data_IF_585158439768
#
_entry.id   IF_585158439768
#
_cell.length_a   1.000
_cell.length_b   1.000
_cell.length_c   1.000
_cell.angle_alpha   90.00
_cell.angle_beta   90.00
_cell.angle_gamma   90.00
#
_symmetry.space_group_name_H-M   'P 1'
#
loop_
_entity.id
_entity.type
_entity.pdbx_description
1 polymer ?
#
# COMPACT_ATOMS: atom_id res chain seq x y z
N UNK A 1 -5.39 49.50 -11.99
CA UNK A 1 -5.52 48.95 -10.90
C UNK A 1 -6.80 47.89 -10.46
N UNK A 2 -6.71 46.63 -10.67
CA UNK A 2 -6.02 45.85 -9.72
C UNK A 2 -6.98 44.34 -10.09
N UNK A 3 -6.05 43.33 -10.26
CA UNK A 3 -5.97 41.77 -10.74
C UNK A 3 -5.96 41.19 -9.16
N UNK A 4 -7.24 40.69 -9.02
CA UNK A 4 -8.01 39.81 -7.64
C UNK A 4 -6.96 38.55 -7.87
N UNK A 5 -5.88 38.12 -7.43
CA UNK A 5 -5.62 36.75 -7.78
C UNK A 5 -5.82 35.96 -6.53
N UNK A 6 -7.03 35.37 -6.57
CA UNK A 6 -6.98 34.47 -5.22
C UNK A 6 -6.26 32.99 -5.69
N UNK A 7 -5.71 33.26 -4.74
CA UNK A 7 -4.83 32.60 -3.72
C UNK A 7 -5.89 31.19 -3.49
N UNK A 8 -5.79 30.34 -3.78
CA UNK A 8 -6.38 28.99 -3.15
C UNK A 8 -5.51 28.51 -2.36
N UNK A 9 -5.89 28.46 -1.12
CA UNK A 9 -5.10 28.43 -0.08
C UNK A 9 -5.69 26.44 0.12
N UNK A 10 -4.59 26.14 0.00
CA UNK A 10 -3.97 24.64 0.12
C UNK A 10 -4.47 24.52 2.03
N UNK A 11 -5.34 24.06 2.10
CA UNK A 11 -6.41 23.70 3.43
C UNK A 11 -5.14 22.59 3.89
N UNK A 12 -3.91 23.33 4.90
CA UNK A 12 -2.70 22.69 5.44
C UNK A 12 -4.02 21.92 6.59
N UNK A 13 -3.84 20.59 6.02
CA UNK A 13 -4.70 19.42 7.24
C UNK A 13 -3.82 19.23 8.60
N UNK A 14 -3.73 19.35 10.10
CA UNK A 14 -3.13 19.51 10.56
C UNK A 14 -2.66 17.57 10.90
N UNK A 15 -3.22 16.84 10.48
CA UNK A 15 -2.85 15.48 10.60
C UNK A 15 -2.07 15.17 10.24
N UNK A 16 -1.24 15.49 8.62
CA UNK A 16 0.14 15.19 8.02
C UNK A 16 0.61 15.96 7.72
N UNK A 17 1.70 15.55 7.10
CA UNK A 17 3.25 16.02 7.18
C UNK A 17 3.90 16.71 5.25
N UNK A 18 3.21 15.19 4.95
CA UNK A 18 3.36 15.83 3.44
C UNK A 18 2.52 17.11 2.84
N UNK A 19 2.61 17.23 1.59
CA UNK A 19 2.23 18.12 1.00
C UNK A 19 0.68 17.56 0.15
N UNK A 20 -0.17 17.69 0.00
CA UNK A 20 -1.36 16.92 -0.64
C UNK A 20 -1.06 16.95 -2.21
N UNK A 21 -0.95 16.00 -3.06
CA UNK A 21 -0.85 15.93 -4.30
C UNK A 21 -2.09 16.20 -5.41
N UNK A 22 -2.13 17.13 -6.06
CA UNK A 22 -3.00 17.12 -6.96
C UNK A 22 -3.43 15.78 -8.06
N UNK A 23 -5.19 15.67 -8.10
CA UNK A 23 -5.77 15.01 -8.57
C UNK A 23 -6.12 15.44 -9.59
N UNK A 24 -6.60 14.50 -10.73
CA UNK A 24 -7.50 14.82 -12.18
C UNK A 24 -8.82 15.00 -11.48
N UNK A 25 -9.34 14.53 -10.69
CA UNK A 25 -10.69 14.71 -10.28
C UNK A 25 -10.56 14.76 -8.33
N UNK A 26 -11.49 15.30 -8.37
CA UNK A 26 -11.72 15.57 -6.85
C UNK A 26 -11.56 14.39 -6.08
N UNK A 27 -10.51 14.36 -4.57
CA UNK A 27 -10.27 13.15 -4.05
C UNK A 27 -11.13 12.60 -3.27
N UNK A 28 -12.03 13.11 -3.36
CA UNK A 28 -13.43 12.69 -1.83
C UNK A 28 -14.27 11.64 -3.25
N UNK A 29 -14.34 11.72 -4.64
CA UNK A 29 -15.04 10.62 -5.29
C UNK A 29 -13.44 9.67 -6.03
N UNK A 30 -12.01 9.60 -5.16
CA UNK A 30 -11.60 8.53 -5.29
C UNK A 30 -12.21 6.83 -4.40
N UNK A 31 -11.92 5.58 -4.74
CA UNK A 31 -12.61 4.57 -4.27
C UNK A 31 -11.65 4.51 -3.07
N UNK A 32 -10.34 4.80 -2.68
CA UNK A 32 -9.43 4.73 -1.96
C UNK A 32 -9.30 6.26 -0.93
N UNK A 33 -8.50 5.95 0.25
CA UNK A 33 -8.04 6.70 0.86
C UNK A 33 -6.60 7.90 0.27
N UNK A 34 -7.29 8.83 0.64
CA UNK A 34 -6.12 9.73 -0.01
C UNK A 34 -5.61 10.83 1.07
N UNK A 35 -4.65 11.63 0.74
CA UNK A 35 -4.08 12.44 1.90
C UNK A 35 -4.96 12.90 2.75
N UNK A 36 -5.14 13.40 4.01
CA UNK A 36 -5.55 13.65 5.22
C UNK A 36 -6.68 12.76 5.81
N UNK A 37 -7.08 11.14 5.04
CA UNK A 37 -8.25 10.58 5.07
C UNK A 37 -7.90 9.39 6.06
N UNK A 38 -8.45 8.93 7.21
CA UNK A 38 -8.21 8.29 8.51
C UNK A 38 -7.75 6.63 7.50
N UNK A 39 -6.42 6.14 8.13
CA UNK A 39 -6.16 5.00 7.04
C UNK A 39 -7.59 3.61 7.70
N UNK A 40 -7.94 2.91 6.60
CA UNK A 40 -9.26 2.10 7.37
C UNK A 40 -8.83 0.82 7.85
N UNK A 41 -9.62 0.84 9.19
CA UNK A 41 -9.12 -0.31 10.38
C UNK A 41 -9.22 -1.70 9.94
N UNK A 42 -8.61 -2.93 9.83
CA UNK A 42 -8.74 -3.99 9.60
C UNK A 42 -8.22 -5.03 10.84
N UNK A 43 -8.66 -5.69 11.05
CA UNK A 43 -7.62 -6.86 12.06
C UNK A 43 -7.30 -8.64 10.59
N UNK A 44 -6.84 -8.80 10.29
CA UNK A 44 -6.45 -9.76 9.78
C UNK A 44 -4.83 -10.90 10.38
N UNK A 45 -4.69 -12.12 10.36
CA UNK A 45 -4.39 -12.95 10.41
C UNK A 45 -3.08 -12.75 9.58
N UNK A 46 -1.37 -12.86 10.02
CA UNK A 46 -0.24 -12.96 9.65
C UNK A 46 0.06 -14.21 9.31
N UNK A 47 -0.01 -15.33 8.33
CA UNK A 47 0.31 -16.21 8.48
C UNK A 47 1.88 -16.71 8.69
N UNK A 48 2.86 -16.14 8.43
CA UNK A 48 4.14 -16.33 9.01
C UNK A 48 4.51 -15.94 9.96
N UNK A 49 3.43 -14.98 11.17
CA UNK A 49 3.94 -15.12 12.73
C UNK A 49 2.60 -16.21 13.24
N UNK A 50 2.47 -17.11 12.95
CA UNK A 50 1.92 -18.28 13.42
C UNK A 50 0.01 -17.85 13.03
N UNK A 51 0.01 -16.73 12.14
CA UNK A 51 -1.13 -16.63 12.16
C UNK A 51 -1.73 -15.82 13.19
N UNK A 52 -0.73 -15.14 13.67
CA UNK A 52 -1.21 -14.00 14.90
C UNK A 52 -2.40 -12.76 14.14
N UNK A 53 -3.08 -12.51 14.80
CA UNK A 53 -4.10 -11.27 14.53
C UNK A 53 -3.84 -9.70 14.50
N UNK A 54 -3.49 -9.26 13.36
CA UNK A 54 -2.78 -8.09 13.13
C UNK A 54 -3.75 -6.32 12.89
N UNK A 55 -4.09 -5.73 13.82
CA UNK A 55 -4.86 -4.72 13.72
C UNK A 55 -4.12 -3.52 12.88
N UNK A 56 -4.51 -2.74 11.67
CA UNK A 56 -4.11 -1.61 10.91
C UNK A 56 -5.24 -0.81 11.21
N UNK A 57 -4.63 0.35 11.84
CA UNK A 57 -3.49 0.89 11.90
C UNK A 57 -2.99 0.99 13.44
N UNK A 58 -4.14 0.50 14.35
CA UNK A 58 -3.70 0.45 15.36
C UNK A 58 -2.67 -0.43 16.23
N UNK A 59 -2.14 -1.42 15.75
CA UNK A 59 -1.12 -2.47 16.01
C UNK A 59 0.43 -1.85 16.33
N UNK A 60 0.39 -0.62 15.52
CA UNK A 60 1.32 -0.28 14.94
C UNK A 60 1.81 1.45 15.10
N UNK A 61 3.13 1.70 15.63
CA UNK A 61 3.40 3.25 16.50
C UNK A 61 4.89 3.36 15.48
N UNK A 62 4.21 2.90 14.02
CA UNK A 62 5.34 3.26 12.62
C UNK A 62 4.60 3.87 11.88
N UNK A 63 5.31 4.75 10.61
CA UNK A 63 4.87 4.60 9.69
C UNK A 63 4.42 3.42 9.02
N UNK A 64 3.42 3.49 7.90
CA UNK A 64 2.69 2.41 7.40
C UNK A 64 2.98 2.22 5.77
N UNK A 65 4.23 1.34 5.47
CA UNK A 65 3.74 1.59 3.45
C UNK A 65 3.01 0.18 3.46
N UNK A 66 2.02 0.34 2.73
CA UNK A 66 1.06 -0.79 2.55
C UNK A 66 0.60 -1.07 0.85
N UNK A 67 0.47 -1.80 0.53
CA UNK A 67 0.06 -2.70 -0.32
C UNK A 67 -0.85 -3.91 -0.90
N UNK A 68 -1.77 -4.58 -2.17
CA UNK A 68 -2.53 -5.59 -2.42
C UNK A 68 -1.78 -5.90 -2.93
N UNK A 69 -1.59 -7.54 -2.96
CA UNK A 69 -0.93 -8.10 -3.93
C UNK A 69 -0.89 -9.64 -3.90
N UNK A 70 -1.12 -10.65 -4.42
CA UNK A 70 -1.30 -12.09 -4.26
C UNK A 70 -0.16 -12.80 -4.78
N UNK A 71 0.06 -14.12 -4.54
CA UNK A 71 1.69 -14.31 -4.37
C UNK A 71 2.13 -15.23 -5.55
N UNK A 72 0.65 -15.40 -6.56
CA UNK A 72 0.62 -16.29 -8.14
C UNK A 72 0.37 -15.45 -8.94
N UNK A 73 0.27 -13.92 -8.37
CA UNK A 73 0.23 -13.16 -9.60
C UNK A 73 1.85 -12.58 -10.27
N UNK A 74 1.77 -12.66 -11.70
CA UNK A 74 2.57 -12.90 -13.01
C UNK A 74 2.80 -11.56 -13.69
N UNK A 75 1.84 -10.23 -13.35
CA UNK A 75 1.40 -9.04 -13.33
C UNK A 75 2.17 -8.05 -13.00
N UNK A 76 1.23 -7.49 -12.34
CA UNK A 76 1.61 -5.96 -11.48
C UNK A 76 1.96 -6.28 -10.35
N UNK A 77 1.91 -7.23 -9.54
CA UNK A 77 1.89 -7.52 -8.02
C UNK A 77 3.60 -7.41 -7.89
N UNK A 78 3.92 -8.47 -8.74
CA UNK A 78 5.72 -7.69 -8.03
C UNK A 78 6.37 -6.68 -8.78
N UNK A 79 5.67 -5.97 -9.30
CA UNK A 79 6.31 -4.49 -9.36
C UNK A 79 6.19 -3.37 -8.07
N UNK A 80 5.39 -3.84 -7.22
CA UNK A 80 4.21 -3.16 -6.30
C UNK A 80 5.40 -3.52 -5.20
N UNK A 81 4.96 -4.91 -4.71
CA UNK A 81 6.05 -5.75 -4.03
C UNK A 81 7.32 -4.99 -4.57
N UNK A 82 7.91 -4.96 -4.98
CA UNK A 82 9.45 -4.49 -5.40
C UNK A 82 9.51 -3.17 -5.66
N UNK A 83 8.71 -2.12 -5.02
CA UNK A 83 8.51 -0.61 -4.88
C UNK A 83 8.93 -0.55 -3.67
N UNK A 84 7.93 -1.45 -2.78
CA UNK A 84 8.15 -1.18 -1.20
C UNK A 84 9.34 -1.78 -0.82
N UNK A 85 9.98 -3.05 -1.12
CA UNK A 85 11.29 -3.35 -0.72
C UNK A 85 12.71 -2.64 -0.95
N UNK A 86 12.17 -1.66 -2.25
CA UNK A 86 12.82 -0.49 -2.00
C UNK A 86 13.14 0.04 -1.27
N UNK A 87 12.30 0.32 -1.52
CA UNK A 87 12.12 1.54 0.13
C UNK A 87 12.06 1.17 1.90
N UNK A 88 11.69 -0.54 1.67
CA UNK A 88 12.60 -1.43 3.01
C UNK A 88 13.95 -1.20 3.20
N UNK A 89 14.54 -1.34 1.68
CA UNK A 89 16.52 -1.63 1.95
C UNK A 89 16.69 -0.32 1.88
N UNK A 90 16.12 0.96 1.48
CA UNK A 90 16.58 1.92 1.55
C UNK A 90 16.50 2.67 3.19
N UNK A 91 15.08 2.44 4.35
CA UNK A 91 14.93 2.89 5.04
C UNK A 91 16.37 1.92 6.18
N UNK A 92 15.79 0.22 5.71
CA UNK A 92 17.25 -0.24 6.80
C UNK A 92 18.77 0.75 6.57
N UNK A 93 19.50 1.01 5.08
CA UNK A 93 20.52 1.56 4.84
C UNK A 93 20.75 2.64 5.78
N UNK A 94 19.62 3.75 5.83
CA UNK A 94 19.67 4.79 6.44
C UNK A 94 19.10 4.78 8.01
N UNK A 95 19.08 3.28 8.42
CA UNK A 95 19.47 3.23 10.02
C UNK A 95 17.85 3.77 10.95
N UNK A 96 16.60 3.46 9.92
CA UNK A 96 15.12 3.94 10.33
C UNK A 96 14.56 2.81 10.13
N UNK A 97 14.97 1.81 9.90
CA UNK A 97 13.82 0.50 9.49
C UNK A 97 13.16 0.03 10.86
N UNK A 98 13.12 0.68 12.07
CA UNK A 98 12.58 0.34 13.01
C UNK A 98 11.04 1.69 13.21
N UNK A 99 11.18 2.70 12.37
CA UNK A 99 10.23 3.80 12.18
C UNK A 99 9.18 3.68 11.02
N UNK A 100 9.60 2.28 10.48
CA UNK A 100 8.34 2.32 9.63
C UNK A 100 8.12 0.93 9.43
N UNK A 101 7.02 0.30 9.09
CA UNK A 101 6.26 -1.07 9.10
C UNK A 101 5.75 -1.30 7.51
N UNK A 102 6.00 -2.21 6.61
CA UNK A 102 5.48 -2.72 5.40
C UNK A 102 4.62 -3.41 5.78
N UNK A 103 3.46 -3.37 5.20
CA UNK A 103 1.89 -4.07 5.06
C UNK A 103 1.65 -4.51 3.69
N UNK A 104 1.73 -6.02 3.36
CA UNK A 104 1.14 -6.83 2.40
C UNK A 104 0.06 -7.38 2.30
N UNK A 105 -1.13 -7.58 1.68
CA UNK A 105 -2.22 -7.90 2.05
C UNK A 105 -2.57 -8.78 0.80
N UNK A 106 -3.21 -10.47 1.37
CA UNK A 106 -3.28 -10.85 -0.37
C UNK A 106 -5.05 -10.97 -0.14
N UNK A 107 -5.28 -10.85 -1.47
CA UNK A 107 -6.66 -11.10 -2.05
C UNK A 107 -7.14 -11.83 -2.71
N UNK A 108 -6.05 -12.99 -2.32
CA UNK A 108 -6.58 -14.39 -2.56
C UNK A 108 -5.92 -15.39 -1.55
N UNK A 109 -7.22 -15.35 -0.62
CA UNK A 109 -6.84 -16.36 0.52
C UNK A 109 -6.85 -17.73 0.42
N UNK A 110 -7.46 -18.33 -0.78
CA UNK A 110 -6.99 -19.98 -1.06
C UNK A 110 -5.73 -20.10 -1.46
N UNK A 111 -5.07 -19.38 -1.69
CA UNK A 111 -3.61 -19.78 -1.82
C UNK A 111 -2.61 -19.04 -1.58
N UNK A 112 -2.70 -18.32 -0.60
CA UNK A 112 -1.86 -17.44 -0.35
C UNK A 112 -1.50 -18.08 1.43
N UNK A 113 -0.88 -19.09 2.00
CA UNK A 113 -0.22 -19.31 2.67
C UNK A 113 0.69 -18.66 3.23
N UNK A 114 1.35 -19.41 4.48
CA UNK A 114 2.67 -19.02 4.74
C UNK A 114 3.81 -19.61 4.15
N UNK A 115 3.87 -20.05 3.20
CA UNK A 115 4.79 -21.30 2.72
C UNK A 115 4.90 -20.32 1.32
N UNK A 116 3.79 -19.77 0.92
CA UNK A 116 3.56 -19.07 -0.51
C UNK A 116 4.24 -17.68 -0.21
N UNK A 117 3.89 -16.85 0.86
CA UNK A 117 4.49 -15.51 1.50
C UNK A 117 5.73 -15.80 1.62
N UNK A 118 6.45 -17.00 1.73
CA UNK A 118 7.62 -16.77 2.35
C UNK A 118 9.14 -17.01 0.96
N UNK A 119 8.26 -17.76 0.07
CA UNK A 119 9.03 -18.14 -1.49
C UNK A 119 8.60 -16.58 -2.03
N UNK A 120 7.80 -15.71 -1.83
CA UNK A 120 6.91 -14.64 -2.10
C UNK A 120 8.33 -13.39 -1.92
N UNK A 121 8.78 -13.37 -0.76
CA UNK A 121 9.47 -12.92 -0.44
C UNK A 121 10.98 -12.78 -0.51
N UNK A 122 11.36 -14.26 -0.60
CA UNK A 122 12.24 -14.47 -1.05
C UNK A 122 12.79 -14.17 -2.51
N UNK A 123 11.65 -14.47 -3.75
CA UNK A 123 11.91 -14.44 -4.85
C UNK A 123 11.79 -12.64 -5.24
N UNK A 124 11.22 -11.89 -4.44
CA UNK A 124 10.97 -10.17 -4.41
C UNK A 124 11.89 -9.64 -3.36
N UNK A 125 12.77 -10.23 -2.83
CA UNK A 125 14.01 -9.57 -2.10
C UNK A 125 13.71 -8.70 -0.75
N UNK A 126 12.17 -9.11 -0.28
CA UNK A 126 11.75 -8.60 0.77
C UNK A 126 12.66 -8.89 2.04
N UNK A 127 13.29 -8.03 2.86
CA UNK A 127 14.55 -8.50 3.96
C UNK A 127 13.28 -8.61 5.11
N UNK A 128 13.23 -10.40 5.66
CA UNK A 128 12.33 -10.62 6.30
C UNK A 128 13.08 -10.70 7.50
N UNK A 129 14.33 -10.93 7.74
CA UNK A 129 14.81 -10.71 9.07
C UNK A 129 14.86 -9.58 9.78
N UNK A 130 14.48 -8.74 9.23
CA UNK A 130 14.33 -7.06 9.42
C UNK A 130 13.48 -6.94 10.53
N UNK A 131 12.32 -8.06 10.59
CA UNK A 131 10.93 -8.08 11.42
C UNK A 131 9.70 -6.81 11.07
N UNK A 132 10.28 -6.08 10.15
CA UNK A 132 9.19 -5.28 9.74
C UNK A 132 7.97 -4.87 8.44
N UNK A 133 8.24 -6.55 8.42
CA UNK A 133 7.70 -6.43 6.52
C UNK A 133 6.45 -7.98 7.59
N UNK A 134 4.93 -7.19 6.82
CA UNK A 134 3.79 -8.06 7.33
C UNK A 134 2.80 -8.32 6.43
N UNK A 135 2.83 -9.82 6.03
CA UNK A 135 2.26 -10.39 5.08
C UNK A 135 0.62 -10.67 5.65
N UNK A 136 -0.59 -10.52 5.15
CA UNK A 136 -1.81 -10.35 5.92
C UNK A 136 -2.41 -11.39 4.99
N UNK A 137 -3.60 -12.12 5.55
CA UNK A 137 -3.99 -13.13 5.22
C UNK A 137 -5.60 -12.68 5.68
N UNK A 138 -6.77 -12.11 4.79
CA UNK A 138 -7.62 -12.46 4.72
C UNK A 138 -8.16 -14.11 5.09
N UNK A 139 -9.65 -14.34 6.12
CA UNK A 139 -9.98 -15.49 6.31
C UNK A 139 -10.69 -16.22 5.35
N UNK A 140 -11.43 -15.37 3.85
CA UNK A 140 -11.99 -15.76 3.31
C UNK A 140 -12.40 -14.53 2.03
N UNK A 141 -12.35 -14.82 1.02
CA UNK A 141 -12.73 -14.42 0.02
C UNK A 141 -13.60 -13.36 0.17
N UNK A 142 -14.68 -14.04 1.21
CA UNK A 142 -15.40 -12.33 1.27
C UNK A 142 -15.11 -11.43 2.27
N UNK A 143 -14.24 -11.54 3.15
CA UNK A 143 -13.28 -11.02 3.73
C UNK A 143 -12.27 -10.36 3.19
N UNK A 144 -12.03 -10.69 2.32
CA UNK A 144 -11.01 -10.51 1.26
C UNK A 144 -11.43 -8.92 0.78
N UNK A 145 -12.89 -9.48 -0.16
CA UNK A 145 -13.12 -7.86 -0.92
C UNK A 145 -14.03 -7.06 -0.17
N UNK A 146 -14.41 -7.31 1.43
CA UNK A 146 -14.86 -6.53 2.40
C UNK A 146 -13.24 -5.38 2.41
N UNK A 147 -12.66 -6.37 2.66
CA UNK A 147 -11.54 -4.79 3.12
C UNK A 147 -10.94 -4.69 2.13
N UNK A 148 -10.27 -5.04 1.35
CA UNK A 148 -9.35 -4.50 0.03
C UNK A 148 -10.03 -3.97 -1.29
N UNK A 149 -11.39 -4.49 -1.35
CA UNK A 149 -12.06 -3.29 -2.53
C UNK A 149 -13.10 -2.47 -1.16
N UNK A 150 -13.98 -2.60 -0.38
CA UNK A 150 -14.96 -2.09 0.03
C UNK A 150 -13.74 -1.07 0.95
N UNK A 151 -12.98 -1.25 2.11
CA UNK A 151 -12.38 -0.13 2.72
C UNK A 151 -11.40 0.32 2.23
N UNK A 152 -10.47 -0.20 1.38
CA UNK A 152 -9.21 0.46 0.58
C UNK A 152 -9.55 0.71 -0.54
N UNK A 153 -11.05 0.75 -1.26
CA UNK A 153 -10.95 1.03 -2.85
C UNK A 153 -10.44 0.13 -3.71
N UNK A 154 -9.29 -0.96 -3.52
CA UNK A 154 -8.23 -1.78 -4.53
C UNK A 154 -9.63 -2.87 -5.42
N UNK A 155 -10.39 -2.20 -6.44
CA UNK A 155 -11.01 -3.30 -7.14
C UNK A 155 -10.22 -4.80 -7.62
N UNK A 156 -10.37 -5.59 -7.22
CA UNK A 156 -10.19 -7.19 -7.80
C UNK A 156 -11.08 -7.45 -8.01
N UNK A 157 -10.79 -8.55 -9.71
CA UNK A 157 -11.86 -9.38 -10.10
C UNK A 157 -11.24 -11.08 -10.64
N UNK A 158 -12.02 -12.02 -10.46
CA UNK A 158 -10.91 -12.76 -10.68
C UNK A 158 -11.39 -13.82 -12.33
N UNK A 159 -10.65 -13.83 -12.75
CA UNK A 159 -10.58 -14.33 -14.16
C UNK A 159 -10.24 -15.84 -14.26
N UNK A 160 -11.26 -16.38 -14.88
CA UNK A 160 -10.90 -17.98 -14.88
C UNK A 160 -10.21 -18.18 -16.51
N UNK A 161 -9.43 -18.60 -16.99
CA UNK A 161 -8.87 -19.12 -18.28
C UNK A 161 -9.75 -20.31 -18.90
N UNK A 162 -10.48 -19.73 -19.86
CA UNK A 162 -11.61 -21.07 -20.12
C UNK A 162 -11.16 -22.68 -20.38
N UNK A 163 -9.46 -22.83 -20.38
CA UNK A 163 -8.73 -23.51 -20.57
C UNK A 163 -8.00 -23.83 -19.60
N UNK A 164 -7.49 -23.76 -18.19
CA UNK A 164 -6.98 -24.09 -17.59
C UNK A 164 -7.58 -23.76 -16.10
N UNK A 165 -7.49 -25.01 -15.39
CA UNK A 165 -7.81 -24.77 -13.57
C UNK A 165 -6.67 -23.88 -13.11
N UNK A 166 -6.34 -22.75 -13.20
CA UNK A 166 -5.72 -21.60 -13.08
C UNK A 166 -6.54 -20.17 -13.43
N UNK A 167 -6.45 -19.79 -12.07
CA UNK A 167 -7.05 -17.86 -12.09
C UNK A 167 -6.45 -17.16 -11.74
N UNK A 168 -6.49 -15.70 -12.46
CA UNK A 168 -5.47 -14.83 -11.79
C UNK A 168 -6.99 -13.53 -11.72
N UNK A 169 -6.36 -12.40 -11.27
CA UNK A 169 -6.97 -11.58 -10.94
C UNK A 169 -6.33 -9.49 -11.84
N UNK A 170 -7.57 -9.82 -12.44
CA UNK A 170 -7.50 -8.49 -12.44
C UNK A 170 -7.83 -7.43 -11.34
N UNK A 171 -6.54 -6.74 -10.99
CA UNK A 171 -6.44 -5.75 -10.39
C UNK A 171 -6.02 -4.70 -10.24
N UNK A 172 -6.63 -3.23 -8.80
CA UNK A 172 -6.20 -2.23 -9.38
C UNK A 172 -4.71 -1.90 -8.41
N UNK A 173 -3.45 -1.39 -9.36
CA UNK A 173 -2.53 -1.02 -8.27
C UNK A 173 -2.36 0.10 -7.30
N UNK A 174 -2.33 0.26 -6.19
CA UNK A 174 -1.93 1.20 -4.86
C UNK A 174 -1.25 0.30 -3.83
N UNK A 175 -0.41 1.79 -3.45
CA UNK A 175 0.47 1.98 -2.62
C UNK A 175 -0.05 2.96 -1.47
N UNK A 176 -0.35 2.93 -0.73
CA UNK A 176 -0.67 3.80 0.52
C UNK A 176 0.49 3.85 1.55
N UNK A 177 1.00 5.52 1.85
CA UNK A 177 1.93 6.01 2.93
C UNK A 177 1.14 6.25 3.75
N UNK A 178 1.02 6.10 5.02
CA UNK A 178 0.24 6.84 6.15
C UNK A 178 1.39 6.75 7.43
N UNK A 179 1.07 7.95 8.10
CA UNK A 179 2.17 8.05 9.28
C UNK A 179 1.64 7.64 10.49
N UNK A 180 2.06 7.41 11.31
CA UNK A 180 2.09 6.79 13.09
C UNK A 180 0.96 7.06 13.48
N UNK A 181 -0.02 8.17 12.68
CA UNK A 181 -1.34 8.43 13.82
C UNK A 181 -2.56 8.32 12.89
N UNK A 182 -1.79 7.13 12.10
CA UNK A 182 -3.00 6.75 11.08
C UNK A 182 -3.48 7.40 10.30
N UNK A 183 -3.24 8.26 9.58
CA UNK A 183 -3.50 9.16 8.14
C UNK A 183 -2.83 8.92 7.39
N UNK A 184 -3.49 8.72 6.46
CA UNK A 184 -2.75 9.12 4.71
C UNK A 184 -2.14 10.11 4.53
N UNK A 185 -0.39 9.93 4.13
CA UNK A 185 0.00 11.13 3.80
C UNK A 185 0.19 11.28 2.40
N UNK A 186 -0.24 9.88 1.65
CA UNK A 186 0.26 9.94 -0.18
C UNK A 186 -0.49 8.39 -0.36
N UNK A 187 -1.19 8.24 -1.54
CA UNK A 187 -1.49 7.15 -1.98
C UNK A 187 -1.37 7.25 -3.71
N UNK A 188 -0.35 6.04 -3.90
CA UNK A 188 0.17 5.80 -5.83
C UNK A 188 -0.78 5.02 -6.03
N UNK A 189 -1.41 5.47 -7.22
CA UNK A 189 -2.26 4.63 -7.96
C UNK A 189 -1.20 3.89 -8.53
N UNK A 190 -1.02 2.88 -9.37
CA UNK A 190 0.18 1.96 -10.18
C UNK A 190 -1.21 1.35 -11.22
N UNK A 191 -0.97 2.71 -12.78
CA UNK A 191 -1.20 2.18 -13.90
C UNK A 191 -0.30 1.11 -14.22
N UNK A 192 -1.17 -0.22 -15.44
CA UNK A 192 -0.65 -0.88 -16.52
C UNK A 192 0.44 0.03 -17.00
N UNK A 193 1.51 -0.50 -17.99
CA UNK A 193 2.05 0.26 -18.42
C UNK A 193 1.54 0.93 -20.16
N UNK A 194 0.45 0.67 -20.30
CA UNK A 194 -0.33 1.40 -21.45
C UNK A 194 -1.60 2.14 -20.76
N UNK A 195 -0.96 3.92 -20.79
CA UNK A 195 -1.80 4.48 -20.23
C UNK A 195 -1.50 5.54 -20.40
N UNK A 196 -2.12 6.83 -20.96
CA UNK A 196 -1.69 8.33 -20.75
C UNK A 196 -1.94 9.12 -19.72
N UNK A 197 -1.39 8.09 -18.40
CA UNK A 197 -1.56 8.87 -17.61
C UNK A 197 -0.63 9.78 -16.09
N UNK A 198 -0.83 10.52 -15.00
CA UNK A 198 -0.19 10.95 -14.72
C UNK A 198 1.93 10.15 -14.87
N UNK A 199 2.48 10.83 -14.15
CA UNK A 199 3.65 10.31 -14.39
C UNK A 199 4.09 8.79 -13.24
N UNK A 200 4.54 8.20 -14.37
CA UNK A 200 4.43 7.09 -13.30
C UNK A 200 5.37 7.15 -12.06
N UNK A 201 4.55 6.16 -10.92
CA UNK A 201 5.43 5.91 -9.75
C UNK A 201 6.71 5.05 -10.01
N UNK A 202 7.75 6.13 -9.59
CA UNK A 202 8.75 5.49 -9.38
C UNK A 202 9.13 4.81 -7.93
N UNK A 203 10.07 4.36 -7.57
CA UNK A 203 10.64 3.70 -6.84
C UNK A 203 11.47 5.11 -5.68
N UNK A 204 11.63 5.67 -6.65
CA UNK A 204 12.46 7.05 -5.86
C UNK A 204 11.36 7.77 -4.92
N UNK A 205 10.30 7.94 -5.83
CA UNK A 205 8.84 9.16 -5.18
C UNK A 205 8.90 8.33 -3.62
N UNK A 206 8.17 7.17 -3.81
CA UNK A 206 8.14 6.27 -2.48
C UNK A 206 9.25 6.63 -1.39
N UNK A 207 10.52 6.48 -1.56
CA UNK A 207 11.30 6.30 -0.89
C UNK A 207 11.80 7.71 -0.61
N UNK A 208 11.93 8.88 -1.58
CA UNK A 208 11.68 10.45 -1.01
C UNK A 208 10.71 11.24 0.10
N UNK A 209 9.41 10.06 -0.43
CA UNK A 209 8.42 11.07 0.49
C UNK A 209 8.39 10.46 1.60
N UNK A 210 8.80 8.84 1.99
CA UNK A 210 9.21 8.51 3.28
C UNK A 210 10.27 9.02 3.93
N UNK A 211 11.39 9.38 3.33
CA UNK A 211 12.45 10.29 4.01
C UNK A 211 11.75 11.76 4.56
N UNK A 212 10.92 12.30 3.67
CA UNK A 212 10.67 13.53 4.03
C UNK A 212 9.63 13.85 5.41
N UNK A 213 8.48 12.70 5.48
CA UNK A 213 7.84 12.52 6.47
C UNK A 213 8.60 11.87 7.98
N UNK A 214 10.00 11.34 7.71
CA UNK A 214 10.51 11.21 9.05
C UNK A 214 10.93 12.40 9.13
N UNK A 215 11.63 12.66 8.34
CA UNK A 215 12.06 14.01 8.67
C UNK A 215 11.38 14.88 9.47
N UNK A 216 10.09 15.18 9.01
CA UNK A 216 9.22 16.33 9.54
C UNK A 216 8.21 15.63 10.77
N UNK A 217 8.79 14.54 10.86
CA UNK A 217 7.90 13.93 12.57
C UNK A 217 9.26 14.06 13.60
N UNK A 218 10.18 14.13 12.95
CA UNK A 218 11.82 14.22 14.47
C UNK A 218 11.28 15.79 14.70
#
# INVERSE_FOLDING_TARGET
MGTFGSGSSSESNENTYLDAKEWSVDPTNLPFPTHGDELPSATLPAPIRDGKQVSIPSDFETDLLMTFAYTTCSTMCPRLTAIMAQAQDYALKKGYGEEVSFIETTFDPARDDAKAFRQWADKHRVEMDAGNWYFLRPKSEVRAKEVVQDSYGVNFTKTNSENMDTYMFAHTGLILLANKKGYVERAYKLQSAQGSGPPRVTRQDVSDDLKTLREQES
#
